data_IF_018244151554
#
_entry.id   IF_018244151554
#
_cell.length_a   1.000
_cell.length_b   1.000
_cell.length_c   1.000
_cell.angle_alpha   90.00
_cell.angle_beta   90.00
_cell.angle_gamma   90.00
#
_symmetry.space_group_name_H-M   'P 1'
#
loop_
_entity.id
_entity.type
_entity.pdbx_description
1 polymer ?
#
# COMPACT_ATOMS: atom_id res chain seq x y z
N UNK A 1 -10.49 -15.99 15.73
CA UNK A 1 -10.43 -16.03 14.40
C UNK A 1 -10.81 -17.49 14.24
N UNK A 2 -12.09 -17.40 13.31
CA UNK A 2 -12.63 -18.32 12.56
C UNK A 2 -11.74 -18.95 11.76
N UNK A 3 -12.12 -20.35 11.43
CA UNK A 3 -11.11 -21.52 10.56
C UNK A 3 -11.54 -20.70 9.18
N UNK A 4 -12.56 -20.31 8.91
CA UNK A 4 -12.99 -19.72 7.36
C UNK A 4 -12.11 -18.44 7.14
N UNK A 5 -11.85 -18.02 8.01
CA UNK A 5 -10.57 -16.29 7.71
C UNK A 5 -9.60 -16.82 7.40
N UNK A 6 -9.09 -17.94 8.02
CA UNK A 6 -7.57 -18.71 8.55
C UNK A 6 -7.44 -19.27 7.08
N UNK A 7 -8.09 -19.98 6.39
CA UNK A 7 -8.64 -20.66 5.23
C UNK A 7 -8.44 -19.46 3.93
N UNK A 8 -9.22 -18.45 4.43
CA UNK A 8 -9.41 -17.43 2.96
C UNK A 8 -7.78 -17.01 3.36
N UNK A 9 -7.13 -16.73 4.36
CA UNK A 9 -5.47 -16.41 4.29
C UNK A 9 -4.95 -17.19 3.06
N UNK A 10 -5.04 -18.45 3.35
CA UNK A 10 -3.94 -19.48 3.21
C UNK A 10 -4.36 -19.71 1.22
N UNK A 11 -5.56 -19.70 0.95
CA UNK A 11 -5.89 -19.25 -0.25
C UNK A 11 -5.34 -18.00 -0.66
N UNK A 12 -5.39 -17.37 -0.03
CA UNK A 12 -5.25 -15.60 -0.64
C UNK A 12 -3.76 -15.52 -1.04
N UNK A 13 -2.49 -16.01 -0.04
CA UNK A 13 -1.40 -16.89 -0.21
C UNK A 13 -1.27 -17.16 -1.76
N UNK A 14 -1.67 -18.63 -1.86
CA UNK A 14 -1.46 -19.52 -3.33
C UNK A 14 -2.13 -18.82 -4.48
N UNK A 15 -3.32 -17.82 -4.36
CA UNK A 15 -3.65 -17.40 -5.40
C UNK A 15 -2.55 -16.03 -5.84
N UNK A 16 -2.31 -15.91 -5.32
CA UNK A 16 -1.41 -14.15 -5.35
C UNK A 16 0.16 -14.91 -6.06
N UNK A 17 0.16 -15.95 -5.50
CA UNK A 17 1.46 -16.69 -5.87
C UNK A 17 1.40 -17.02 -7.58
N UNK A 18 0.32 -17.92 -7.15
CA UNK A 18 0.15 -18.28 -8.67
C UNK A 18 0.01 -17.49 -9.27
N UNK A 19 -0.62 -16.10 -9.36
CA UNK A 19 -1.12 -15.17 -10.35
C UNK A 19 0.60 -14.71 -10.40
N UNK A 20 1.31 -14.21 -9.43
CA UNK A 20 2.47 -14.16 -10.12
C UNK A 20 3.41 -14.58 -11.20
N UNK A 21 3.30 -15.87 -10.57
CA UNK A 21 4.21 -17.21 -11.75
C UNK A 21 3.42 -17.12 -13.11
N UNK A 22 2.02 -16.87 -13.23
CA UNK A 22 1.91 -16.39 -14.43
C UNK A 22 1.85 -15.32 -15.30
N UNK A 23 1.99 -14.05 -14.86
CA UNK A 23 2.66 -12.90 -15.00
C UNK A 23 4.30 -13.37 -15.35
N UNK A 24 4.66 -13.63 -14.53
CA UNK A 24 6.35 -13.97 -15.34
C UNK A 24 6.39 -14.71 -16.12
N UNK A 25 5.13 -15.80 -16.39
CA UNK A 25 5.11 -16.24 -17.29
C UNK A 25 4.45 -15.90 -18.72
N UNK A 26 3.44 -14.95 -18.79
CA UNK A 26 3.42 -13.80 -19.60
C UNK A 26 4.09 -12.56 -20.19
N UNK A 27 5.26 -12.67 -19.11
CA UNK A 27 6.22 -11.00 -19.10
C UNK A 27 7.94 -11.79 -19.01
N UNK A 28 7.73 -12.72 -19.97
CA UNK A 28 9.86 -13.35 -19.60
C UNK A 28 10.52 -12.25 -19.74
N UNK A 29 10.59 -11.58 -20.82
CA UNK A 29 11.52 -10.21 -20.82
C UNK A 29 11.51 -9.08 -19.92
N UNK A 30 10.54 -9.43 -18.95
CA UNK A 30 10.29 -8.49 -17.91
C UNK A 30 10.98 -8.62 -16.38
N UNK A 31 11.60 -7.66 -15.49
CA UNK A 31 12.04 -7.91 -14.32
C UNK A 31 11.08 -8.40 -13.50
N UNK A 32 11.91 -9.01 -12.29
CA UNK A 32 11.12 -9.69 -10.80
C UNK A 32 9.78 -8.57 -10.72
N UNK A 33 10.61 -7.24 -9.74
CA UNK A 33 9.95 -6.43 -9.96
C UNK A 33 8.22 -5.77 -10.89
N UNK A 34 9.13 -5.57 -11.57
CA UNK A 34 7.84 -5.05 -12.48
C UNK A 34 6.59 -6.47 -12.60
N UNK A 35 6.80 -7.89 -12.92
CA UNK A 35 5.68 -8.89 -12.57
C UNK A 35 4.90 -8.53 -10.87
N UNK A 36 5.82 -8.56 -10.24
CA UNK A 36 5.20 -7.97 -8.78
C UNK A 36 4.55 -7.00 -8.54
N UNK A 37 5.04 -5.96 -9.25
CA UNK A 37 4.56 -4.76 -9.49
C UNK A 37 2.60 -4.86 -10.02
N UNK A 38 2.88 -5.38 -11.25
CA UNK A 38 1.65 -5.68 -12.00
C UNK A 38 0.37 -6.14 -10.56
N UNK A 39 1.52 -7.55 -10.10
CA UNK A 39 0.23 -8.24 -8.97
C UNK A 39 -0.19 -7.44 -7.81
N UNK A 40 0.72 -6.56 -7.45
CA UNK A 40 0.38 -5.63 -6.28
C UNK A 40 -0.41 -4.54 -6.87
N UNK A 41 -0.94 -3.96 -8.06
CA UNK A 41 -1.67 -3.43 -8.53
C UNK A 41 -3.23 -3.65 -8.77
N UNK A 42 -3.01 -5.07 -8.73
CA UNK A 42 -4.24 -6.01 -9.05
C UNK A 42 -4.84 -5.89 -7.10
N UNK A 43 -4.03 -6.30 -6.38
CA UNK A 43 -4.11 -6.07 -5.17
C UNK A 43 -4.52 -4.80 -4.43
N UNK A 44 -4.21 -3.38 -4.96
CA UNK A 44 -4.38 -2.35 -4.13
C UNK A 44 -5.67 -2.47 -4.94
N UNK A 45 -5.98 -2.28 -6.02
CA UNK A 45 -7.63 -2.04 -6.67
C UNK A 45 -8.39 -2.58 -6.01
N UNK A 46 -8.07 -3.92 -5.20
CA UNK A 46 -8.92 -4.66 -4.69
C UNK A 46 -9.12 -4.52 -3.34
N UNK A 47 -7.94 -3.98 -2.66
CA UNK A 47 -8.14 -3.63 -1.36
C UNK A 47 -8.82 -2.29 -0.84
N UNK A 48 -8.82 -1.37 -1.85
CA UNK A 48 -9.34 -0.49 -1.45
C UNK A 48 -10.99 -0.77 -2.16
N UNK A 49 -11.20 -1.29 -3.48
CA UNK A 49 -12.60 -2.06 -3.44
C UNK A 49 -13.61 -2.61 -2.33
N UNK A 50 -12.79 -3.29 -1.85
CA UNK A 50 -12.96 -3.95 -0.61
C UNK A 50 -13.37 -4.05 0.72
N UNK A 51 -12.44 -2.47 1.04
CA UNK A 51 -12.48 -1.74 1.93
C UNK A 51 -13.43 -1.12 1.89
N UNK A 52 -13.77 -0.32 0.61
CA UNK A 52 -15.46 0.58 0.65
C UNK A 52 -16.70 -0.10 0.78
N UNK A 53 -16.77 -1.05 0.21
CA UNK A 53 -18.06 -1.99 0.31
C UNK A 53 -18.06 -2.78 1.46
N UNK A 54 -17.12 -2.72 2.49
CA UNK A 54 -17.14 -3.36 4.31
C UNK A 54 -17.54 -2.15 4.74
N UNK A 55 -17.48 -0.99 4.75
CA UNK A 55 -18.25 0.04 5.37
C UNK A 55 -19.35 0.30 5.32
N UNK A 56 -19.78 0.35 7.15
CA UNK A 56 -20.96 0.07 7.97
C UNK A 56 -22.06 1.11 7.19
N UNK A 57 -21.31 2.31 7.57
CA UNK A 57 -22.36 3.07 7.72
C UNK A 57 -22.15 4.28 7.19
N UNK A 58 -21.55 5.16 5.70
CA UNK A 58 -21.41 5.92 5.06
C UNK A 58 -21.19 7.43 5.56
N UNK A 59 -22.43 7.48 6.53
CA UNK A 59 -22.82 9.23 7.02
C UNK A 59 -21.27 9.05 8.21
N UNK A 60 -21.24 8.27 8.76
CA UNK A 60 -19.83 7.29 10.17
C UNK A 60 -19.14 6.55 9.77
N UNK A 61 -17.65 6.74 8.17
CA UNK A 61 -17.42 5.60 7.84
C UNK A 61 -16.31 4.78 8.97
N UNK A 62 -16.06 5.21 10.09
CA UNK A 62 -15.32 5.20 11.20
C UNK A 62 -16.26 4.66 12.34
N UNK A 63 -17.46 4.59 12.30
CA UNK A 63 -18.23 4.53 13.01
C UNK A 63 -18.75 2.71 13.11
N UNK A 64 -18.87 1.89 13.89
CA UNK A 64 -18.31 1.82 15.40
C UNK A 64 -16.77 1.88 15.42
N UNK A 65 -16.54 2.93 16.08
CA UNK A 65 -14.66 2.59 16.79
C UNK A 65 -14.61 1.69 17.68
N UNK A 66 -13.64 1.00 17.88
CA UNK A 66 -12.69 0.02 18.71
C UNK A 66 -13.78 -0.83 19.21
N UNK A 67 -14.05 -1.61 17.94
CA UNK A 67 -15.55 -2.64 18.34
C UNK A 67 -15.39 -3.98 17.56
N UNK A 68 -16.70 -4.91 17.74
CA UNK A 68 -16.18 -5.70 17.12
C UNK A 68 -16.06 -5.52 15.82
N UNK A 69 -15.86 -6.38 14.34
CA UNK A 69 -15.86 -6.67 13.27
C UNK A 69 -16.27 -6.95 12.81
N UNK A 70 -16.67 -6.94 11.89
CA UNK A 70 -18.18 -7.42 10.65
C UNK A 70 -17.43 -8.20 10.06
N UNK A 71 -18.05 -9.26 9.42
CA UNK A 71 -17.59 -10.17 8.36
C UNK A 71 -17.29 -10.04 7.28
N UNK A 72 -17.25 -8.55 6.69
CA UNK A 72 -16.84 -7.78 5.48
C UNK A 72 -15.77 -7.19 5.37
N UNK A 73 -15.61 -6.86 6.47
CA UNK A 73 -14.42 -5.97 7.27
C UNK A 73 -13.23 -7.15 7.35
N UNK A 74 -13.75 -8.36 8.03
CA UNK A 74 -12.54 -9.00 8.72
C UNK A 74 -12.48 -10.46 6.61
N UNK A 75 -12.94 -10.19 6.48
CA UNK A 75 -12.97 -10.93 4.87
C UNK A 75 -11.84 -9.87 4.30
N UNK A 76 -12.22 -7.91 3.88
CA UNK A 76 -11.23 -7.68 3.48
C UNK A 76 -9.34 -7.59 3.97
N UNK A 77 -9.78 -7.58 5.41
CA UNK A 77 -8.36 -7.42 5.63
C UNK A 77 -7.46 -9.20 5.25
N UNK A 78 -8.12 -10.23 5.79
CA UNK A 78 -7.93 -11.87 5.29
C UNK A 78 -7.28 -11.58 3.85
N UNK A 79 -8.27 -11.20 2.79
CA UNK A 79 -7.23 -11.08 1.35
C UNK A 79 -6.16 -10.12 1.58
N UNK A 80 -6.38 -9.01 2.04
CA UNK A 80 -5.01 -8.53 1.95
C UNK A 80 -3.88 -8.76 2.64
N UNK A 81 -4.10 -9.34 3.96
CA UNK A 81 -3.00 -10.44 4.51
C UNK A 81 -2.42 -11.21 4.17
N UNK A 82 -3.00 -12.12 3.32
CA UNK A 82 -2.98 -13.00 2.42
C UNK A 82 -1.68 -12.61 1.32
N UNK A 83 -2.26 -11.47 0.97
CA UNK A 83 -1.53 -10.51 0.03
C UNK A 83 -0.57 -10.11 0.53
N UNK A 84 -0.22 -9.47 1.58
CA UNK A 84 1.11 -8.96 2.27
C UNK A 84 1.93 -9.94 2.80
N UNK A 85 1.77 -11.45 3.16
CA UNK A 85 2.50 -12.38 3.35
C UNK A 85 3.35 -12.98 1.92
N UNK A 86 2.53 -13.10 0.97
CA UNK A 86 3.29 -13.38 -0.33
C UNK A 86 4.06 -12.42 -1.03
N UNK A 87 3.43 -10.99 -0.60
CA UNK A 87 4.81 -9.46 -1.40
C UNK A 87 5.87 -9.38 0.08
N UNK A 88 5.50 -10.18 1.01
CA UNK A 88 6.65 -9.96 2.04
C UNK A 88 7.91 -11.06 1.89
N UNK A 89 7.41 -12.18 1.29
CA UNK A 89 7.90 -13.27 0.50
C UNK A 89 9.02 -12.55 -0.47
N UNK A 90 7.90 -12.18 -1.42
CA UNK A 90 8.34 -11.51 -2.76
C UNK A 90 9.74 -10.87 -2.45
N UNK A 91 9.81 -9.76 -1.42
CA UNK A 91 10.79 -8.78 -1.39
C UNK A 91 12.06 -9.28 -0.60
N UNK A 92 12.22 -10.71 0.19
CA UNK A 92 13.52 -11.37 0.64
C UNK A 92 13.90 -11.96 -1.07
N UNK A 93 13.53 -12.15 -2.11
CA UNK A 93 13.94 -12.62 -3.08
C UNK A 93 14.51 -11.39 -4.13
N UNK A 94 14.30 -10.44 -3.75
CA UNK A 94 14.28 -9.00 -4.90
C UNK A 94 15.86 -8.99 -4.81
N UNK A 95 16.26 -8.61 -5.38
CA UNK A 95 18.06 -8.19 -5.34
C UNK A 95 18.47 -7.37 -4.44
N UNK A 96 17.46 -6.39 -4.47
CA UNK A 96 17.99 -4.92 -3.05
C UNK A 96 16.97 -4.92 -2.47
N UNK A 97 17.45 -5.66 -1.63
CA UNK A 97 16.22 -5.89 -0.66
C UNK A 97 16.50 -4.11 0.19
N UNK A 98 15.05 -3.72 0.18
CA UNK A 98 14.74 -2.23 0.75
C UNK A 98 14.04 -2.40 1.94
N UNK A 99 14.86 -1.80 3.56
CA UNK A 99 14.58 -2.15 4.77
C UNK A 99 13.64 -1.16 5.02
N UNK A 100 13.38 -0.23 4.49
CA UNK A 100 12.05 0.32 4.62
C UNK A 100 10.71 -0.13 4.10
N UNK A 101 10.48 -1.10 3.02
CA UNK A 101 9.54 -1.81 2.44
C UNK A 101 9.48 -3.05 3.36
N UNK A 102 10.99 -3.47 3.96
CA UNK A 102 10.59 -4.80 4.96
C UNK A 102 9.84 -4.47 6.15
N UNK A 103 10.44 -3.00 6.99
CA UNK A 103 9.44 -2.45 7.95
C UNK A 103 8.47 -3.10 7.46
N UNK A 104 7.71 -1.54 6.62
CA UNK A 104 6.11 -1.18 6.12
C UNK A 104 5.64 -2.52 6.16
N UNK A 105 5.93 -3.97 5.64
CA UNK A 105 5.26 -4.94 5.60
C UNK A 105 5.50 -5.88 6.91
N UNK A 106 6.28 -5.48 7.55
CA UNK A 106 6.16 -6.25 9.10
C UNK A 106 5.19 -5.53 9.67
N UNK A 107 4.98 -4.06 9.79
CA UNK A 107 4.06 -3.53 10.39
C UNK A 107 2.83 -3.82 9.85
N UNK A 108 2.39 -4.09 9.21
CA UNK A 108 1.14 -4.15 7.83
C UNK A 108 0.95 -5.60 8.33
N UNK A 109 1.34 -6.56 8.16
CA UNK A 109 1.30 -8.08 8.14
C UNK A 109 0.70 -8.29 9.96
N UNK A 110 1.48 -7.29 11.04
CA UNK A 110 1.77 -7.75 12.26
C UNK A 110 0.55 -7.19 12.84
N UNK A 111 -0.42 -5.82 12.41
CA UNK A 111 -0.87 -5.18 12.76
C UNK A 111 -2.27 -5.61 12.28
N UNK A 112 -2.68 -5.59 10.61
CA UNK A 112 -3.87 -6.82 10.53
C UNK A 112 -4.12 -8.09 11.09
N UNK A 113 -3.09 -8.76 11.03
CA UNK A 113 -3.02 -9.95 11.21
C UNK A 113 -4.03 -9.95 13.01
N UNK A 114 -2.99 -9.05 14.06
CA UNK A 114 -3.73 -8.79 15.18
C UNK A 114 -5.12 -8.39 15.14
N UNK A 115 -5.61 -7.72 14.16
CA UNK A 115 -7.05 -6.88 14.07
C UNK A 115 -7.61 -8.02 13.30
N UNK A 116 -6.96 -9.39 12.81
CA UNK A 116 -7.74 -10.44 12.09
C UNK A 116 -8.61 -11.34 13.65
N UNK A 117 -6.70 -11.53 14.73
CA UNK A 117 -6.84 -12.06 15.60
C UNK A 117 -7.94 -11.60 16.81
N UNK A 118 -7.72 -10.30 16.80
CA UNK A 118 -8.64 -9.77 17.88
C UNK A 118 -9.92 -9.67 17.81
N UNK A 119 -10.74 -9.81 16.42
CA UNK A 119 -11.87 -9.72 16.29
C UNK A 119 -12.34 -7.84 16.21
N UNK A 120 -11.23 -7.59 16.04
CA UNK A 120 -11.55 -5.79 17.32
C UNK A 120 -11.29 -5.30 15.74
N UNK A 121 -11.81 -3.79 16.05
CA UNK A 121 -11.43 -2.19 15.08
C UNK A 121 -11.52 -2.51 13.84
N UNK A 122 -12.60 -2.72 13.24
CA UNK A 122 -12.71 -3.39 11.68
C UNK A 122 -13.15 -2.19 10.66
N UNK A 123 -13.39 -1.19 11.63
CA UNK A 123 -13.51 0.00 10.76
C UNK A 123 -12.59 0.82 10.93
N UNK A 124 -11.98 1.18 11.79
CA UNK A 124 -10.29 1.48 11.62
C UNK A 124 -9.19 0.65 10.83
N UNK A 125 -9.55 -0.29 10.58
CA UNK A 125 -8.54 -0.88 9.82
C UNK A 125 -8.95 -1.07 8.79
N UNK A 126 -9.91 -0.90 7.84
CA UNK A 126 -10.68 -1.07 6.54
C UNK A 126 -10.64 0.18 6.17
N UNK A 127 -10.73 1.16 6.87
CA UNK A 127 -10.28 2.72 6.36
C UNK A 127 -8.64 2.67 5.98
N UNK A 128 -7.99 2.31 7.20
CA UNK A 128 -6.59 2.48 6.90
C UNK A 128 -6.09 1.69 5.83
N UNK A 129 -6.61 0.37 5.49
CA UNK A 129 -6.11 -0.11 4.03
C UNK A 129 -6.60 0.28 3.12
N UNK A 130 -7.86 1.14 2.84
CA UNK A 130 -8.31 2.17 1.95
C UNK A 130 -7.15 3.33 1.77
N UNK A 131 -6.63 4.15 2.71
CA UNK A 131 -6.20 5.47 3.02
C UNK A 131 -4.74 5.00 2.70
N UNK A 132 -3.92 3.34 3.11
CA UNK A 132 -2.62 2.95 2.48
C UNK A 132 -2.68 3.14 0.54
N UNK A 133 -3.86 2.14 0.34
CA UNK A 133 -3.50 1.42 -0.74
C UNK A 133 -4.02 2.40 -1.79
N UNK A 134 -5.09 3.52 -1.51
CA UNK A 134 -5.29 4.32 -2.80
C UNK A 134 -4.08 4.63 -3.58
N UNK A 135 -3.15 5.48 -3.51
CA UNK A 135 -1.82 5.62 -3.92
C UNK A 135 -0.74 4.62 -4.46
N UNK A 136 -0.84 3.16 -4.19
CA UNK A 136 -0.25 2.37 -4.92
C UNK A 136 -0.21 2.04 -6.37
N UNK A 137 -1.54 1.83 -6.73
CA UNK A 137 -1.31 1.81 -8.01
C UNK A 137 -0.76 2.54 -8.82
N UNK A 138 -0.71 3.95 -8.30
CA UNK A 138 -0.36 5.05 -8.96
C UNK A 138 1.28 4.89 -8.48
N UNK A 139 1.64 4.07 -7.65
CA UNK A 139 3.51 3.68 -7.00
C UNK A 139 3.80 2.67 -7.71
N UNK A 140 2.97 1.67 -8.13
CA UNK A 140 3.47 0.70 -9.24
C UNK A 140 3.63 1.57 -10.83
N UNK A 141 2.43 1.94 -10.99
CA UNK A 141 2.62 2.91 -12.47
C UNK A 141 3.97 3.64 -12.95
N UNK A 142 4.56 4.42 -12.20
CA UNK A 142 5.41 5.31 -11.92
C UNK A 142 6.97 4.81 -11.94
N UNK A 143 7.01 3.49 -11.53
CA UNK A 143 7.86 2.14 -11.68
C UNK A 143 7.41 1.58 -13.00
N UNK A 144 6.77 1.20 -13.55
CA UNK A 144 6.28 0.36 -14.23
C UNK A 144 6.78 0.94 -15.57
N UNK A 145 6.30 2.37 -15.77
CA UNK A 145 6.82 3.38 -17.22
C UNK A 145 8.48 3.62 -17.10
N UNK A 146 8.94 3.38 -15.73
CA UNK A 146 10.59 3.50 -16.00
C UNK A 146 11.62 2.09 -17.04
N UNK A 147 10.54 1.19 -16.26
CA UNK A 147 10.96 0.40 -16.86
C UNK A 147 10.81 -0.10 -18.53
N UNK A 148 9.81 0.45 -18.89
CA UNK A 148 9.24 0.25 -20.05
C UNK A 148 9.72 1.47 -20.94
N UNK A 149 10.45 1.92 -20.44
CA UNK A 149 11.49 3.38 -21.12
C UNK A 149 11.08 4.41 -21.10
N UNK A 150 10.29 4.90 -20.54
CA UNK A 150 9.41 6.49 -20.24
C UNK A 150 10.07 6.95 -18.97
N UNK A 151 11.25 6.66 -18.78
CA UNK A 151 11.80 7.73 -17.49
C UNK A 151 12.05 8.87 -18.41
N UNK A 152 11.56 9.96 -17.41
CA UNK A 152 11.77 11.20 -17.25
C UNK A 152 10.70 11.85 -18.27
N UNK A 153 10.04 11.24 -18.92
CA UNK A 153 9.18 11.79 -19.88
C UNK A 153 7.93 12.45 -19.56
N UNK A 154 7.06 13.72 -19.96
CA UNK A 154 6.04 13.92 -19.22
C UNK A 154 5.03 12.85 -18.52
N UNK A 155 4.91 11.90 -19.41
CA UNK A 155 3.52 10.97 -18.75
C UNK A 155 4.12 10.08 -17.45
N UNK A 156 5.41 10.20 -17.59
CA UNK A 156 5.97 9.26 -16.23
C UNK A 156 6.04 10.29 -14.93
N UNK A 157 6.62 11.81 -15.44
CA UNK A 157 6.43 12.91 -14.15
C UNK A 157 4.92 13.05 -13.30
N UNK A 158 3.98 12.91 -14.94
CA UNK A 158 2.29 12.72 -14.61
C UNK A 158 2.21 11.57 -13.55
N UNK A 159 2.68 10.39 -13.53
CA UNK A 159 2.20 9.33 -12.80
C UNK A 159 3.11 9.34 -11.37
N UNK A 160 4.27 10.03 -11.07
CA UNK A 160 4.99 10.44 -10.24
C UNK A 160 4.32 11.94 -9.58
N UNK A 161 3.61 12.40 -10.11
CA UNK A 161 3.20 13.86 -9.15
C UNK A 161 1.79 13.32 -9.12
N UNK A 162 0.91 12.17 -9.30
CA UNK A 162 -0.58 11.86 -8.69
C UNK A 162 -0.03 10.78 -8.19
N UNK A 163 0.58 9.87 -7.98
CA UNK A 163 1.41 9.10 -6.40
C UNK A 163 1.58 10.24 -5.91
N UNK A 164 2.19 11.21 -5.77
CA UNK A 164 2.31 12.54 -4.50
C UNK A 164 1.53 12.79 -4.06
N UNK A 165 0.72 13.50 -5.09
CA UNK A 165 -0.68 14.21 -4.64
C UNK A 165 -1.44 13.27 -3.57
N UNK A 166 -1.89 11.84 -4.30
CA UNK A 166 -2.91 10.86 -3.90
C UNK A 166 -2.04 10.50 -2.62
N UNK A 167 -0.74 10.28 -1.95
CA UNK A 167 -0.12 9.54 -1.44
C UNK A 167 -0.43 10.93 -0.07
N UNK A 168 -0.15 11.99 -0.31
CA UNK A 168 0.19 13.22 0.50
C UNK A 168 -1.49 13.35 1.15
N UNK A 169 -2.71 13.58 0.69
CA UNK A 169 -4.09 13.11 0.97
C UNK A 169 -4.43 12.35 2.05
N UNK A 170 -3.69 11.15 1.14
CA UNK A 170 -4.74 9.61 1.91
C UNK A 170 -3.46 9.86 3.12
N UNK A 171 -2.24 9.67 3.40
CA UNK A 171 -1.39 9.19 4.16
C UNK A 171 -1.54 10.48 4.92
N UNK A 172 -1.23 11.80 4.94
CA UNK A 172 -0.50 13.12 5.46
C UNK A 172 -0.96 13.93 6.38
N UNK A 173 -3.01 13.65 5.52
CA UNK A 173 -3.96 14.19 6.06
C UNK A 173 -5.21 13.56 6.99
N UNK A 174 -5.45 12.13 6.09
CA UNK A 174 -6.55 11.01 6.33
C UNK A 174 -5.92 10.10 7.21
N UNK A 175 -4.31 9.87 7.26
CA UNK A 175 -3.74 8.98 8.08
C UNK A 175 -3.30 9.31 9.34
N UNK A 176 -3.18 10.90 9.56
CA UNK A 176 -2.76 10.97 11.28
C UNK A 176 -4.30 11.36 11.94
N UNK A 177 -5.31 11.51 11.15
CA UNK A 177 -6.47 11.57 11.66
C UNK A 177 -7.13 9.92 12.25
N UNK A 178 -6.79 9.48 10.83
CA UNK A 178 -7.20 7.85 11.90
C UNK A 178 -6.41 7.23 12.63
N UNK A 179 -5.12 7.92 12.95
CA UNK A 179 -4.23 7.04 13.95
C UNK A 179 -4.88 7.68 15.34
N UNK A 180 -4.84 8.74 15.08
CA UNK A 180 -5.56 9.52 16.65
C UNK A 180 -6.82 9.31 16.66
N UNK A 181 -7.99 9.10 15.89
CA UNK A 181 -9.34 8.13 16.41
C UNK A 181 -8.70 6.64 16.74
N UNK A 182 -7.78 6.02 16.35
CA UNK A 182 -7.27 4.23 16.59
C UNK A 182 -6.56 4.77 17.92
N UNK A 183 -5.44 5.74 18.30
CA UNK A 183 -4.71 5.94 19.19
C UNK A 183 -5.76 6.36 20.85
N UNK A 184 -6.94 6.82 20.36
CA UNK A 184 -7.77 7.92 21.54
C UNK A 184 -8.89 6.25 21.93
N UNK A 185 -8.92 5.88 20.63
CA UNK A 185 -9.78 4.71 21.21
C UNK A 185 -9.51 3.62 22.48
N UNK A 186 -10.27 2.62 22.69
CA UNK A 186 -10.52 1.54 24.01
C UNK A 186 -9.32 0.73 22.75
N UNK A 187 -9.07 0.94 21.95
CA UNK A 187 -7.76 -0.32 21.36
C UNK A 187 -6.88 -1.39 21.93
N UNK A 188 -6.54 -2.32 21.69
CA UNK A 188 -5.61 -3.04 22.20
C UNK A 188 -3.81 -2.26 21.54
N UNK A 189 -3.47 -2.41 22.67
CA UNK A 189 -1.85 -1.65 22.54
C UNK A 189 -1.32 -1.87 21.17
N UNK A 190 -1.27 -3.44 21.47
CA UNK A 190 -0.52 -3.50 19.83
C UNK A 190 -1.03 -2.85 18.75
N UNK A 191 -2.78 -2.68 18.26
CA UNK A 191 -3.46 -2.24 17.49
C UNK A 191 -2.76 -0.86 17.26
N UNK A 192 -2.68 0.16 18.62
CA UNK A 192 -2.41 1.25 18.54
C UNK A 192 -0.96 1.77 18.16
N UNK A 193 0.08 0.80 18.42
CA UNK A 193 1.32 0.63 18.16
C UNK A 193 1.41 0.48 16.84
N UNK A 194 1.04 -0.55 16.08
CA UNK A 194 0.83 -0.58 14.74
C UNK A 194 0.44 0.41 13.98
N UNK A 195 -0.33 1.10 14.17
CA UNK A 195 -0.83 2.25 13.60
C UNK A 195 -0.19 3.34 13.76
N UNK A 196 0.43 3.87 14.63
CA UNK A 196 1.68 4.43 15.12
C UNK A 196 2.50 4.44 14.13
N UNK A 197 2.95 2.97 14.29
CA UNK A 197 4.56 2.44 13.34
C UNK A 197 4.30 3.14 12.01
N UNK A 198 2.73 2.41 11.58
CA UNK A 198 2.25 2.73 9.96
C UNK A 198 2.58 4.09 9.41
N UNK A 199 2.06 5.29 10.49
CA UNK A 199 1.74 6.67 10.09
C UNK A 199 3.31 6.88 9.96
N UNK A 200 4.16 6.64 10.82
CA UNK A 200 5.82 7.01 10.77
C UNK A 200 6.65 6.41 9.83
N UNK A 201 6.19 5.20 9.35
CA UNK A 201 6.64 5.00 7.56
C UNK A 201 6.02 5.79 6.61
N UNK A 202 4.73 6.13 6.83
CA UNK A 202 4.05 6.77 5.84
C UNK A 202 4.80 8.58 5.83
N UNK A 203 4.91 9.07 7.12
CA UNK A 203 6.13 10.37 6.90
C UNK A 203 7.11 10.32 6.55
N UNK A 204 7.88 9.28 6.66
CA UNK A 204 9.36 9.06 6.65
C UNK A 204 9.23 9.06 4.96
N UNK A 205 8.56 7.97 3.83
CA UNK A 205 8.20 7.88 2.71
C UNK A 205 7.61 9.45 2.55
N UNK A 206 7.05 10.12 3.06
CA UNK A 206 6.17 11.55 2.44
C UNK A 206 7.82 12.14 2.41
N UNK A 207 8.67 12.29 3.24
CA UNK A 207 10.11 13.27 2.96
C UNK A 207 10.75 12.35 1.90
N UNK A 208 10.64 11.07 1.63
CA UNK A 208 11.77 10.99 0.47
C UNK A 208 11.09 11.21 -1.10
N UNK A 209 9.50 11.09 -1.11
CA UNK A 209 8.52 11.67 -2.35
C UNK A 209 8.61 13.04 -2.37
N UNK A 210 8.69 14.28 -1.30
CA UNK A 210 8.75 15.61 -1.60
C UNK A 210 9.87 15.85 -2.04
N UNK A 211 11.53 15.30 -1.65
CA UNK A 211 12.40 15.44 -2.01
C UNK A 211 13.02 14.64 -3.69
N UNK A 212 11.85 14.00 -3.81
CA UNK A 212 11.91 13.60 -5.34
C UNK A 212 11.63 14.30 -6.48
N UNK A 213 10.07 14.91 -5.84
CA UNK A 213 9.16 15.59 -6.86
C UNK A 213 10.08 16.81 -6.80
N UNK A 214 10.89 17.93 -5.71
CA UNK A 214 11.22 19.00 -5.82
C UNK A 214 12.47 18.58 -6.60
N UNK A 215 13.38 17.83 -6.59
CA UNK A 215 14.59 17.29 -7.85
C UNK A 215 14.31 17.17 -8.93
N UNK A 216 12.93 16.46 -9.67
CA UNK A 216 12.50 16.25 -11.00
C UNK A 216 12.29 18.08 -11.25
N UNK A 217 11.47 18.63 -10.38
CA UNK A 217 11.27 20.35 -10.77
C UNK A 217 12.48 21.38 -11.17
N UNK A 218 13.51 21.06 -10.30
CA UNK A 218 14.57 21.84 -10.49
C UNK A 218 15.13 21.10 -11.95
N UNK A 219 15.30 19.81 -11.77
CA UNK A 219 16.21 19.36 -13.04
C UNK A 219 15.31 20.00 -14.23
N UNK A 220 14.33 20.12 -14.17
CA UNK A 220 13.72 20.72 -15.70
C UNK A 220 13.58 22.23 -15.73
N UNK A 221 13.67 23.15 -14.83
CA UNK A 221 13.59 24.13 -14.65
C UNK A 221 15.39 24.80 -15.33
N UNK A 222 16.17 23.66 -14.80
CA UNK A 222 17.46 24.24 -15.82
C UNK A 222 17.73 24.75 -17.34
N UNK A 223 18.20 26.03 -17.73
CA UNK A 223 18.25 26.16 -18.70
C UNK A 223 18.80 25.24 -19.62
N UNK A 224 19.04 24.28 -20.82
CA UNK A 224 19.48 23.30 -21.92
C UNK A 224 20.53 24.43 -22.75
N UNK A 225 21.82 24.46 -21.50
CA UNK A 225 22.96 24.68 -22.34
C UNK A 225 22.46 24.31 -23.38
N UNK A 226 22.93 24.98 -24.66
CA UNK A 226 22.65 24.90 -25.81
C UNK A 226 24.61 24.71 -26.34
N UNK A 227 25.30 24.14 -26.56
CA UNK A 227 26.65 23.79 -27.20
C UNK A 227 26.40 24.48 -28.33
N UNK A 228 26.70 25.45 -28.68
CA UNK A 228 27.09 26.29 -30.19
C UNK A 228 28.61 25.81 -30.41
N UNK A 229 28.28 25.00 -31.35
CA UNK A 229 29.94 24.17 -32.04
C UNK A 229 29.66 25.60 -33.22
N UNK A 230 30.35 26.33 -33.31
CA UNK A 230 31.49 27.34 -33.70
C UNK A 230 32.63 26.36 -34.52
#
# INVERSE_FOLDING_TARGET
MDDSILHLIVFGVISWTTLFLFTRKLFPNRSFDFCNRLVSTIHAILAVTLSLISVQDWNCPLYPLASRSSHKQMRALAVTVGYLIYDFVCCLFDKQVKVDNLIHHLVSVVGLGAGLAYEWCGSEMVAALCVTEISSPFLHMREILKELGYKDTDFNLAADVLFAVIFSCARMIGGPYLTYVTLSANNPILIKAMALGLQLVSAFWFYKIARMIMHKFSKRNKPKIVHSNR
#
